data_IF_810736945137
#
_entry.id   IF_810736945137
#
_cell.length_a   1.000
_cell.length_b   1.000
_cell.length_c   1.000
_cell.angle_alpha   90.00
_cell.angle_beta   90.00
_cell.angle_gamma   90.00
#
_symmetry.space_group_name_H-M   'P 1'
#
loop_
_entity.id
_entity.type
_entity.pdbx_description
1 polymer ?
#
# COMPACT_ATOMS: atom_id res chain seq x y z
N UNK A 1 17.81 2.75 8.00
CA UNK A 1 17.59 2.91 7.08
C UNK A 1 16.21 3.56 7.01
N UNK A 2 15.37 4.45 6.66
CA UNK A 2 14.33 4.83 6.49
C UNK A 2 13.73 3.82 5.18
N UNK A 3 12.67 3.30 4.80
CA UNK A 3 12.22 2.92 3.47
C UNK A 3 11.56 3.77 3.02
N UNK A 4 11.87 4.09 1.69
CA UNK A 4 10.56 5.39 1.06
C UNK A 4 9.33 4.82 1.19
N UNK A 5 9.03 3.95 1.67
CA UNK A 5 7.06 3.65 2.22
C UNK A 5 7.16 4.27 3.59
N UNK A 6 7.76 4.63 4.40
CA UNK A 6 7.61 4.52 5.56
C UNK A 6 6.44 5.67 5.92
N UNK A 7 6.27 6.68 5.27
CA UNK A 7 5.19 7.76 5.28
C UNK A 7 3.98 6.99 4.77
N UNK A 8 4.34 6.05 4.16
CA UNK A 8 2.37 5.27 3.48
C UNK A 8 2.49 4.00 4.42
N UNK A 9 3.28 3.75 5.83
CA UNK A 9 3.17 3.00 6.71
C UNK A 9 2.40 3.88 7.68
N UNK A 10 3.02 5.28 7.94
CA UNK A 10 2.11 6.00 9.10
C UNK A 10 1.14 6.67 8.93
N UNK A 11 0.69 7.00 8.11
CA UNK A 11 -0.47 7.11 6.65
C UNK A 11 -1.77 5.84 6.89
N UNK A 12 -1.54 4.95 7.12
CA UNK A 12 -2.28 3.76 7.36
C UNK A 12 -2.59 3.06 9.24
N UNK A 13 -1.13 4.06 9.57
CA UNK A 13 -1.14 3.37 10.93
C UNK A 13 -2.03 4.28 11.96
N UNK A 14 -2.15 5.95 11.24
CA UNK A 14 -3.20 6.72 11.57
C UNK A 14 -4.59 6.50 11.27
N UNK A 15 -4.85 6.19 10.03
CA UNK A 15 -6.42 5.42 9.70
C UNK A 15 -6.66 4.57 10.56
N UNK A 16 -6.17 3.31 10.83
CA UNK A 16 -6.13 3.08 12.02
C UNK A 16 -6.34 2.56 13.50
N UNK A 17 -5.58 3.71 14.00
CA UNK A 17 -6.11 4.24 15.18
C UNK A 17 -7.48 5.44 14.91
N UNK A 18 -7.58 5.56 14.22
CA UNK A 18 -9.14 6.34 14.02
C UNK A 18 -10.44 5.38 13.74
N UNK A 19 -9.70 4.29 13.79
CA UNK A 19 -11.04 2.88 13.51
C UNK A 19 -11.45 2.46 12.13
N UNK A 20 -10.60 2.92 11.09
CA UNK A 20 -10.79 3.08 9.76
C UNK A 20 -10.45 1.01 9.43
N UNK A 21 -11.26 0.56 8.91
CA UNK A 21 -11.08 -0.90 8.56
C UNK A 21 -10.40 -0.84 7.61
N UNK A 22 -11.17 0.07 6.33
CA UNK A 22 -10.44 -0.23 4.82
C UNK A 22 -10.57 1.21 4.75
N UNK A 23 -9.71 1.67 3.88
CA UNK A 23 -8.86 3.08 3.46
C UNK A 23 -8.51 2.42 1.64
N UNK A 24 -9.45 3.39 0.98
CA UNK A 24 -8.83 3.42 -0.41
C UNK A 24 -8.17 4.64 -1.15
N UNK A 25 -7.49 4.25 -1.59
CA UNK A 25 -5.81 4.98 -2.09
C UNK A 25 -6.06 4.92 -3.69
N UNK A 26 -5.72 6.07 -4.47
CA UNK A 26 -5.40 5.86 -5.87
C UNK A 26 -3.66 6.40 -5.45
N UNK A 27 -3.10 5.34 -7.08
CA UNK A 27 -2.45 5.56 -6.90
C UNK A 27 -0.85 6.53 -6.99
N UNK A 28 -1.81 7.62 -7.55
CA UNK A 28 -1.01 9.22 -7.11
C UNK A 28 -1.13 9.31 -5.94
N UNK A 29 -2.02 9.28 -5.06
CA UNK A 29 -2.06 9.78 -3.50
C UNK A 29 -1.18 8.37 -3.02
N UNK A 30 -0.76 7.35 -3.33
CA UNK A 30 0.25 6.63 -2.71
C UNK A 30 1.50 6.86 -3.10
N UNK A 31 1.69 7.87 -4.62
CA UNK A 31 2.92 8.20 -4.97
C UNK A 31 3.74 9.55 -4.15
N UNK A 32 2.33 10.55 -3.87
CA UNK A 32 2.37 11.54 -3.14
C UNK A 32 2.85 11.79 -1.68
N UNK A 33 2.03 10.66 -0.66
CA UNK A 33 2.61 10.26 0.72
C UNK A 33 4.06 9.85 0.26
N UNK A 34 3.92 8.26 -0.52
CA UNK A 34 5.80 8.27 -0.39
C UNK A 34 6.46 9.43 -0.79
N UNK A 35 6.39 10.68 -1.20
CA UNK A 35 6.81 11.40 -2.09
C UNK A 35 7.96 10.69 -3.21
N UNK A 36 7.11 9.89 -4.17
CA UNK A 36 8.08 8.94 -5.12
C UNK A 36 7.01 8.45 -6.12
N UNK A 37 7.50 8.12 -7.64
CA UNK A 37 6.73 7.55 -8.43
C UNK A 37 6.72 5.98 -8.09
N UNK A 38 5.55 5.31 -8.09
CA UNK A 38 5.63 4.12 -8.03
C UNK A 38 6.48 3.19 -9.25
N UNK A 39 6.64 1.90 -8.84
CA UNK A 39 7.55 1.42 -10.26
C UNK A 39 6.12 0.87 -11.25
N UNK A 40 6.98 0.80 -12.66
CA UNK A 40 6.09 0.45 -14.06
C UNK A 40 5.45 -0.78 -13.02
N UNK A 41 5.87 -1.45 -12.73
CA UNK A 41 5.70 -3.02 -11.70
C UNK A 41 4.07 -2.74 -11.11
N UNK A 42 3.85 -1.67 -10.37
CA UNK A 42 2.73 -1.53 -9.41
C UNK A 42 1.75 -1.22 -10.75
N UNK A 43 1.67 -0.49 -11.90
CA UNK A 43 0.50 -0.14 -12.75
C UNK A 43 0.32 -1.67 -13.93
N UNK A 44 1.22 -2.31 -13.88
CA UNK A 44 1.15 -3.99 -14.96
C UNK A 44 0.79 -4.75 -14.40
N UNK A 45 1.33 -5.35 -12.86
CA UNK A 45 1.18 -6.17 -12.37
C UNK A 45 0.15 -6.42 -10.74
N UNK A 46 -0.99 -6.33 -10.97
CA UNK A 46 -1.71 -6.60 -9.13
C UNK A 46 -1.04 -7.59 -8.53
N UNK A 47 -0.02 -8.77 -8.73
CA UNK A 47 0.62 -9.14 -7.71
C UNK A 47 1.61 -8.11 -7.15
N UNK A 48 2.35 -7.40 -7.58
CA UNK A 48 3.01 -6.61 -6.93
C UNK A 48 2.35 -6.04 -5.71
N UNK A 49 1.13 -5.85 -5.79
CA UNK A 49 0.33 -5.15 -4.74
C UNK A 49 -0.35 -6.03 -3.62
N UNK A 50 -0.49 -7.22 -4.31
CA UNK A 50 -0.55 -8.48 -3.13
C UNK A 50 0.39 -8.96 -2.43
N UNK A 51 -0.13 -9.81 -0.98
CA UNK A 51 0.56 -10.25 0.24
C UNK A 51 1.05 -11.42 0.08
N UNK A 52 0.91 -12.00 -1.40
CA UNK A 52 1.64 -12.89 -1.89
C UNK A 52 3.09 -13.42 -1.28
N UNK A 53 3.13 -14.39 -0.65
CA UNK A 53 4.68 -14.48 0.51
C UNK A 53 5.71 -15.00 -0.88
N UNK A 54 5.45 -15.46 -2.05
CA UNK A 54 6.45 -15.42 -3.31
C UNK A 54 6.96 -14.18 -3.95
N UNK A 55 6.30 -13.15 -3.67
CA UNK A 55 6.32 -12.21 -4.49
C UNK A 55 6.32 -10.78 -3.48
N UNK A 56 6.68 -10.82 -2.25
CA UNK A 56 6.80 -9.60 -1.23
C UNK A 56 8.15 -8.89 -1.30
N UNK A 57 7.45 -7.72 -2.40
CA UNK A 57 8.37 -6.72 -2.69
C UNK A 57 8.70 -5.74 -0.93
N UNK A 58 9.85 -5.36 -1.34
CA UNK A 58 10.49 -4.19 -0.49
C UNK A 58 9.07 -3.13 -0.12
N UNK A 59 8.53 -2.48 -0.98
CA UNK A 59 6.90 -1.97 -1.05
C UNK A 59 6.02 -2.38 0.30
N UNK A 60 5.46 -3.70 0.26
CA UNK A 60 4.41 -4.08 0.74
C UNK A 60 5.23 -4.25 1.97
N UNK A 61 6.34 -4.39 2.28
CA UNK A 61 7.15 -5.14 3.27
C UNK A 61 7.27 -3.88 4.47
N UNK A 62 7.35 -2.60 3.77
CA UNK A 62 7.82 -1.83 4.65
C UNK A 62 7.06 -0.27 5.12
N UNK A 63 5.94 -0.94 3.70
CA UNK A 63 4.86 0.09 3.47
C UNK A 63 3.36 -0.74 4.32
N UNK A 64 2.35 -1.35 4.03
CA UNK A 64 1.36 -1.40 4.01
C UNK A 64 1.61 -2.41 5.42
N UNK A 65 2.37 -3.91 5.12
CA UNK A 65 2.34 -4.76 6.05
C UNK A 65 3.34 -4.22 7.03
N UNK A 66 3.90 -3.97 7.30
CA UNK A 66 4.89 -3.17 8.15
C UNK A 66 3.67 -2.34 9.03
N UNK A 67 2.48 -1.76 8.73
CA UNK A 67 1.77 -0.79 9.35
C UNK A 67 0.32 -1.66 10.15
N UNK A 68 0.33 -3.38 9.29
CA UNK A 68 -0.56 -3.63 10.10
C UNK A 68 -1.91 -3.94 8.88
N UNK A 69 -1.70 -3.55 7.73
CA UNK A 69 -2.53 -3.33 6.77
C UNK A 69 -2.47 -4.56 5.80
N UNK A 70 -3.05 -5.16 4.57
CA UNK A 70 -3.22 -5.80 3.50
C UNK A 70 -3.82 -4.85 2.79
N UNK A 71 -3.94 -5.41 1.21
CA UNK A 71 -4.41 -4.81 -0.01
C UNK A 71 -5.90 -6.05 -0.31
N UNK A 72 -6.98 -5.22 -0.01
CA UNK A 72 -7.85 -6.20 0.36
C UNK A 72 -8.16 -6.40 -1.22
N UNK A 73 -8.02 -5.19 -2.51
CA UNK A 73 -8.64 -4.79 -3.96
C UNK A 73 -7.85 -4.04 -4.19
N UNK A 74 -7.20 -4.41 -5.41
CA UNK A 74 -6.45 -3.49 -6.61
C UNK A 74 -7.15 -3.59 -7.62
N UNK A 75 -7.50 -2.36 -8.23
CA UNK A 75 -7.64 -1.83 -9.79
C UNK A 75 -6.68 -1.31 -10.81
N UNK A 76 -6.24 -1.77 -11.61
CA UNK A 76 -4.81 -1.00 -12.42
C UNK A 76 -5.68 -0.34 -13.43
N UNK A 77 -6.98 -0.56 -13.52
CA UNK A 77 -7.75 0.23 -14.94
C UNK A 77 -7.96 1.99 -14.56
N UNK A 78 -8.60 1.76 -13.28
CA UNK A 78 -8.78 2.62 -12.53
C UNK A 78 -7.80 3.69 -11.31
N UNK A 79 -6.72 3.10 -11.38
CA UNK A 79 -5.54 2.98 -10.37
C UNK A 79 -5.87 3.63 -9.06
N UNK A 80 -6.67 2.21 -8.59
CA UNK A 80 -6.71 2.75 -7.18
C UNK A 80 -6.70 1.20 -6.77
N UNK A 81 -6.47 0.97 -5.19
CA UNK A 81 -5.92 0.44 -4.37
C UNK A 81 -6.77 0.61 -2.86
N UNK A 82 -7.11 -0.86 -2.28
CA UNK A 82 -8.28 -0.44 -0.84
C UNK A 82 -7.22 -1.53 -0.15
N UNK A 83 -6.68 -0.65 0.89
CA UNK A 83 -6.30 -1.37 2.01
C UNK A 83 -6.69 -1.57 2.90
N UNK A 84 -6.76 -2.76 3.50
CA UNK A 84 -8.01 -3.56 4.64
C UNK A 84 -6.75 -3.80 5.86
N UNK A 85 -7.44 -3.71 6.88
CA UNK A 85 -6.53 -4.16 8.39
C UNK A 85 -6.64 -4.97 8.75
N UNK A 86 -5.24 -5.68 8.70
CA UNK A 86 -5.17 -7.14 8.89
C UNK A 86 -5.08 -7.19 9.93
N UNK A 87 -5.90 -8.21 10.94
CA UNK A 87 -6.39 -8.65 12.07
C UNK A 87 -5.22 -9.18 12.50
#
# INVERSE_FOLDING_TARGET
MASKYTPLKEHLIRHGEKGDTEVLASFNEVETIIRCPLPPSAYNHRPWWTNSKHTVIAGAKNGWLAAGWDVDYVNLKDKVVIFRRAH
#
